data_IF_399544917003
#
_entry.id   IF_399544917003
#
_cell.length_a   1.000
_cell.length_b   1.000
_cell.length_c   1.000
_cell.angle_alpha   90.00
_cell.angle_beta   90.00
_cell.angle_gamma   90.00
#
_symmetry.space_group_name_H-M   'P 1'
#
loop_
_entity.id
_entity.type
_entity.pdbx_description
1 polymer ?
#
# COMPACT_ATOMS: atom_id res chain seq x y z
N UNK A 1 -9.45 -12.08 -35.55
CA UNK A 1 -10.45 -12.34 -34.49
C UNK A 1 -9.58 -11.90 -33.27
N UNK A 2 -10.00 -10.97 -32.72
CA UNK A 2 -8.94 -10.50 -31.72
C UNK A 2 -9.65 -10.72 -30.29
N UNK A 3 -8.46 -11.32 -29.56
CA UNK A 3 -9.27 -11.45 -28.26
C UNK A 3 -9.27 -10.42 -27.31
N UNK A 4 -10.50 -9.64 -26.92
CA UNK A 4 -10.32 -8.40 -25.96
C UNK A 4 -10.00 -9.63 -24.81
N UNK A 5 -8.43 -8.93 -24.61
CA UNK A 5 -7.57 -9.50 -23.12
C UNK A 5 -8.03 -8.62 -22.18
N UNK A 6 -9.35 -9.10 -21.52
CA UNK A 6 -10.41 -8.83 -20.05
C UNK A 6 -9.11 -8.76 -19.12
N UNK A 7 -8.55 -7.23 -18.96
CA UNK A 7 -8.12 -6.68 -18.21
C UNK A 7 -9.01 -6.50 -16.91
N UNK A 8 -9.21 -8.07 -16.19
CA UNK A 8 -9.59 -8.14 -15.23
C UNK A 8 -9.47 -7.55 -13.78
N UNK A 9 -10.12 -5.96 -14.46
CA UNK A 9 -10.15 -5.46 -13.41
C UNK A 9 -10.55 -5.91 -11.80
N UNK A 10 -9.42 -5.79 -11.19
CA UNK A 10 -9.27 -6.23 -9.48
C UNK A 10 -10.49 -5.99 -9.14
N UNK A 11 -11.39 -6.98 -8.66
CA UNK A 11 -12.89 -6.17 -7.90
C UNK A 11 -12.22 -5.59 -6.76
N UNK A 12 -13.03 -4.68 -6.68
CA UNK A 12 -12.87 -3.57 -5.55
C UNK A 12 -13.55 -4.19 -4.28
N UNK A 13 -12.31 -4.97 -3.37
CA UNK A 13 -12.68 -5.40 -2.25
C UNK A 13 -12.23 -6.96 -2.09
N UNK A 14 -10.97 -7.67 -3.30
CA UNK A 14 -10.04 -8.42 -3.25
C UNK A 14 -8.60 -7.64 -2.86
N UNK A 15 -7.78 -7.76 -2.08
CA UNK A 15 -6.66 -7.47 -1.47
C UNK A 15 -5.25 -7.40 -2.44
N UNK A 16 -4.69 -6.90 -2.49
CA UNK A 16 -3.75 -6.96 -3.20
C UNK A 16 -3.05 -8.47 -3.72
N UNK A 17 -2.62 -8.80 -4.93
CA UNK A 17 -2.21 -10.28 -5.09
C UNK A 17 -0.89 -10.39 -3.89
N UNK A 18 -0.61 -11.40 -3.61
CA UNK A 18 0.40 -11.11 -3.11
C UNK A 18 1.50 -12.14 -3.52
N UNK A 19 0.58 -13.27 -4.38
CA UNK A 19 1.59 -13.77 -5.55
C UNK A 19 2.47 -13.03 -6.51
N UNK A 20 1.89 -11.92 -7.14
CA UNK A 20 1.96 -11.23 -7.80
C UNK A 20 2.04 -9.63 -7.54
N UNK A 21 3.11 -9.05 -6.86
CA UNK A 21 3.38 -7.44 -6.65
C UNK A 21 4.16 -7.15 -7.49
N UNK A 22 4.75 -7.30 -8.74
CA UNK A 22 5.48 -6.43 -9.72
C UNK A 22 4.65 -5.11 -9.96
N UNK A 23 3.41 -5.39 -10.14
CA UNK A 23 2.98 -3.95 -10.76
C UNK A 23 1.90 -3.36 -9.25
N UNK A 24 1.95 -3.45 -7.89
CA UNK A 24 1.10 -3.33 -6.92
C UNK A 24 2.08 -2.68 -5.83
N UNK A 25 2.10 -1.44 -5.67
CA UNK A 25 2.56 -0.88 -4.07
C UNK A 25 1.81 -1.63 -2.96
N UNK A 26 1.84 -1.69 -1.92
CA UNK A 26 1.05 -1.96 -0.70
C UNK A 26 2.11 -1.93 0.33
N UNK A 27 1.29 -0.73 1.38
CA UNK A 27 1.36 -0.13 2.84
C UNK A 27 0.96 -0.58 3.59
N UNK A 28 1.42 -0.76 4.77
CA UNK A 28 0.50 -1.40 5.93
C UNK A 28 1.11 0.26 6.80
N UNK A 29 -0.10 0.22 8.36
CA UNK A 29 0.07 0.67 9.56
C UNK A 29 -0.38 0.33 9.93
N UNK A 30 0.15 -0.33 11.42
CA UNK A 30 -0.92 -0.49 12.99
C UNK A 30 -1.20 0.80 13.47
N UNK A 31 -2.53 0.93 14.25
CA UNK A 31 -3.36 2.27 14.32
C UNK A 31 -4.06 1.14 15.44
N UNK A 32 -4.30 2.32 16.52
CA UNK A 32 -5.82 2.11 17.32
C UNK A 32 -6.67 1.92 17.58
N UNK A 33 -7.65 0.77 17.59
CA UNK A 33 -8.51 0.68 17.01
C UNK A 33 -9.50 1.58 17.24
N UNK A 34 -9.64 2.79 18.58
CA UNK A 34 -10.64 3.97 18.65
C UNK A 34 -9.77 4.83 17.34
N UNK A 35 -8.84 5.54 17.15
CA UNK A 35 -8.52 6.18 16.25
C UNK A 35 -8.55 5.70 14.41
N UNK A 36 -8.55 4.35 14.15
CA UNK A 36 -9.10 4.17 13.27
C UNK A 36 -10.61 4.73 13.14
N UNK A 37 -11.16 4.59 13.81
CA UNK A 37 -12.60 5.26 13.51
C UNK A 37 -12.83 7.15 13.51
N UNK A 38 -11.96 7.82 13.98
CA UNK A 38 -11.89 9.15 14.34
C UNK A 38 -11.84 9.78 12.87
N UNK A 39 -12.95 10.64 12.36
CA UNK A 39 -12.56 11.48 11.31
C UNK A 39 -11.09 11.64 10.55
N UNK A 40 -10.80 12.50 12.24
CA UNK A 40 -9.60 13.66 11.40
C UNK A 40 -7.76 12.46 11.84
N UNK A 41 -7.93 11.38 12.32
CA UNK A 41 -6.84 10.41 12.42
C UNK A 41 -7.06 9.59 11.36
N UNK A 42 -8.72 8.64 10.32
CA UNK A 42 -8.73 8.64 8.68
C UNK A 42 -7.62 9.11 7.85
N UNK A 43 -7.61 10.49 7.97
CA UNK A 43 -6.82 11.14 7.07
C UNK A 43 -5.53 11.57 7.26
N UNK A 44 -4.97 11.52 8.76
CA UNK A 44 -3.89 11.37 8.67
C UNK A 44 -3.20 9.66 8.32
N UNK A 45 -3.92 8.93 8.61
CA UNK A 45 -3.74 7.19 8.19
C UNK A 45 -3.53 7.43 6.82
N UNK A 46 -4.59 8.30 5.96
CA UNK A 46 -4.91 7.74 4.65
C UNK A 46 -3.55 8.31 4.21
N UNK A 47 -2.89 9.53 4.67
CA UNK A 47 -1.81 10.46 3.88
C UNK A 47 -0.47 9.62 4.39
N UNK A 48 -0.15 9.27 5.65
CA UNK A 48 0.85 8.34 6.25
C UNK A 48 0.85 7.34 4.81
N UNK A 49 -0.69 6.21 4.71
CA UNK A 49 0.01 5.29 3.65
C UNK A 49 0.00 5.86 2.31
N UNK A 50 -0.38 6.77 1.51
CA UNK A 50 -0.53 7.15 0.27
C UNK A 50 1.35 7.72 0.34
N UNK A 51 1.86 8.10 1.77
CA UNK A 51 3.49 8.37 1.60
C UNK A 51 4.02 7.29 1.72
N UNK A 52 3.71 6.24 1.91
CA UNK A 52 4.09 4.54 1.89
C UNK A 52 4.41 4.52 0.58
N UNK A 53 3.17 4.46 -0.17
CA UNK A 53 2.63 3.63 -1.31
C UNK A 53 4.01 4.41 -2.12
N UNK A 54 4.36 5.91 -2.39
CA UNK A 54 4.66 6.49 -3.06
C UNK A 54 6.13 6.17 -2.85
N UNK A 55 6.72 6.11 -1.80
CA UNK A 55 8.22 5.76 -1.21
C UNK A 55 7.97 4.20 -1.88
N UNK A 56 7.49 3.36 -1.39
CA UNK A 56 7.68 2.44 -2.57
C UNK A 56 7.56 2.32 -3.65
N UNK A 57 6.96 2.71 -4.54
CA UNK A 57 6.63 2.88 -6.25
C UNK A 57 7.57 3.61 -6.65
N UNK A 58 8.51 4.34 -5.96
CA UNK A 58 10.47 5.52 -5.73
C UNK A 58 10.88 4.09 -5.66
N UNK A 59 11.11 3.28 -5.01
CA UNK A 59 12.52 1.83 -4.73
C UNK A 59 12.22 1.28 -5.53
N UNK A 60 11.45 1.31 -6.11
CA UNK A 60 10.94 0.36 -7.77
C UNK A 60 10.62 0.98 -8.81
N UNK A 61 11.27 2.10 -9.46
CA UNK A 61 11.42 2.52 -10.53
C UNK A 61 9.59 2.80 -10.58
N UNK A 62 9.02 3.36 -10.13
CA UNK A 62 7.56 2.57 -10.87
C UNK A 62 6.72 4.54 -10.48
N UNK A 63 5.61 4.40 -10.98
CA UNK A 63 4.46 5.52 -10.66
C UNK A 63 3.38 4.55 -10.51
N UNK A 64 3.04 5.48 -9.24
CA UNK A 64 1.50 5.04 -8.68
C UNK A 64 0.36 5.44 -9.88
N UNK A 65 -0.56 4.62 -10.44
CA UNK A 65 -1.69 4.76 -10.93
C UNK A 65 -3.04 3.97 -9.95
N UNK A 66 -4.01 5.10 -10.68
CA UNK A 66 -5.64 4.42 -10.50
C UNK A 66 -5.51 5.46 -9.32
N UNK A 67 -6.63 4.21 -8.43
CA UNK A 67 -7.40 5.14 -7.04
C UNK A 67 -6.41 3.76 -5.96
N UNK A 68 -6.13 4.90 -4.81
CA UNK A 68 -5.67 4.05 -3.83
C UNK A 68 -6.92 3.21 -3.17
N UNK A 69 -6.72 2.04 -2.63
CA UNK A 69 -7.88 0.60 -2.02
C UNK A 69 -7.05 1.04 -0.68
N UNK A 70 -8.05 0.91 0.16
CA UNK A 70 -7.62 0.70 1.56
C UNK A 70 -8.42 -0.15 2.19
N UNK A 71 -8.17 -1.16 3.28
CA UNK A 71 -8.94 -2.07 3.98
C UNK A 71 -8.46 -2.13 5.80
N UNK A 72 -9.16 -3.08 6.19
CA UNK A 72 -8.72 -4.03 7.50
C UNK A 72 -8.38 -5.30 6.96
N UNK A 73 -7.25 -5.86 6.67
CA UNK A 73 -6.95 -7.22 6.36
C UNK A 73 -7.04 -7.96 8.28
N UNK A 74 -7.66 -8.32 8.19
CA UNK A 74 -6.94 -10.17 9.56
C UNK A 74 -5.45 -10.41 9.55
N UNK A 75 -4.51 -9.60 10.76
CA UNK A 75 -3.69 -10.36 10.27
C UNK A 75 -2.91 -11.97 10.03
N UNK A 76 -3.78 -12.60 10.22
CA UNK A 76 -3.58 -13.47 10.25
C UNK A 76 -3.90 -14.26 9.11
N UNK A 77 -4.71 -13.83 7.90
CA UNK A 77 -4.71 -13.96 6.44
C UNK A 77 -3.66 -13.85 6.09
N UNK A 78 -3.16 -13.15 6.10
CA UNK A 78 -1.80 -12.30 5.35
C UNK A 78 -0.43 -13.52 5.28
N UNK A 79 0.13 -13.48 4.40
CA UNK A 79 1.44 -14.33 3.97
C UNK A 79 2.15 -14.27 4.80
N UNK A 80 3.01 -15.47 5.13
CA UNK A 80 4.06 -15.79 6.19
C UNK A 80 5.02 -14.23 6.85
N UNK A 81 5.28 -14.55 5.51
CA UNK A 81 6.68 -13.49 5.09
C UNK A 81 6.09 -12.13 5.41
N UNK A 82 4.88 -11.40 4.73
CA UNK A 82 4.02 -9.98 5.67
C UNK A 82 3.92 -10.29 7.08
N UNK A 83 2.98 -11.20 7.68
CA UNK A 83 2.93 -11.13 9.22
C UNK A 83 4.43 -10.77 9.57
N UNK A 84 5.71 -11.70 9.54
CA UNK A 84 6.86 -11.37 10.12
C UNK A 84 7.27 -9.79 10.38
N UNK A 85 7.10 -8.92 8.65
CA UNK A 85 7.70 -8.51 8.80
C UNK A 85 6.80 -6.79 9.46
N UNK A 86 5.56 -7.13 9.21
CA UNK A 86 4.40 -6.90 10.23
C UNK A 86 4.40 -6.55 11.85
N UNK A 87 4.81 -8.00 12.40
CA UNK A 87 4.89 -7.43 13.61
C UNK A 87 6.26 -6.98 14.02
N UNK A 88 7.09 -7.14 13.00
CA UNK A 88 8.21 -6.18 13.38
C UNK A 88 8.32 -4.46 13.36
N UNK A 89 7.39 -4.24 12.81
CA UNK A 89 7.00 -2.92 12.80
C UNK A 89 6.17 -2.25 13.88
N UNK A 90 5.08 -3.48 13.86
CA UNK A 90 3.92 -3.40 15.33
C UNK A 90 5.10 -3.46 16.38
N UNK A 91 6.45 -4.13 16.69
CA UNK A 91 7.23 -3.98 18.10
C UNK A 91 7.55 -2.98 18.27
N UNK A 92 7.78 -2.52 17.27
CA UNK A 92 8.88 -0.76 16.85
C UNK A 92 7.92 -0.29 17.50
N UNK A 93 6.48 -0.08 17.22
CA UNK A 93 5.93 1.10 17.49
C UNK A 93 5.41 0.84 18.60
N UNK A 94 4.99 0.05 18.79
CA UNK A 94 4.94 -1.16 20.81
C UNK A 94 5.52 -0.62 21.96
N UNK A 95 6.72 -0.37 21.16
CA UNK A 95 7.62 0.47 22.52
C UNK A 95 7.25 1.61 23.26
N UNK A 96 6.21 1.66 22.91
CA UNK A 96 5.88 3.74 22.79
C UNK A 96 4.70 3.35 23.39
N UNK A 97 3.60 2.19 23.34
CA UNK A 97 1.91 2.89 23.43
C UNK A 97 1.63 1.43 24.79
N UNK A 98 0.53 2.04 25.46
CA UNK A 98 -0.16 1.44 26.83
C UNK A 98 -1.33 0.89 25.80
N UNK A 99 -1.65 -0.30 26.12
CA UNK A 99 -2.93 -0.58 26.29
C UNK A 99 -4.19 -0.41 25.51
N UNK A 100 -3.81 -0.93 24.26
CA UNK A 100 -5.49 -0.97 23.19
C UNK A 100 -5.22 -1.60 22.09
N UNK A 101 -6.25 -2.30 21.46
CA UNK A 101 -6.46 -3.12 20.44
C UNK A 101 -6.01 -2.64 19.05
N UNK A 102 -5.24 -3.07 18.89
CA UNK A 102 -4.45 -2.24 17.41
C UNK A 102 -5.62 -2.89 16.26
N UNK A 103 -5.33 -2.53 15.35
CA UNK A 103 -5.89 -2.92 13.76
C UNK A 103 -5.30 -2.45 13.13
N UNK A 104 -4.80 -3.35 12.20
CA UNK A 104 -4.15 -3.31 10.84
C UNK A 104 -4.99 -2.31 9.97
N UNK A 105 -4.47 -1.57 8.94
CA UNK A 105 -4.78 -0.91 7.69
C UNK A 105 -3.72 -1.27 7.08
N UNK A 106 -4.26 -1.85 5.39
CA UNK A 106 -3.28 -2.06 4.86
C UNK A 106 -4.10 -0.78 3.60
N UNK A 107 -2.71 -0.22 2.32
CA UNK A 107 -3.33 0.24 1.42
C UNK A 107 -2.36 -0.04 0.05
N UNK A 108 -3.45 -0.36 -1.08
CA UNK A 108 -2.57 -0.70 -1.93
C UNK A 108 -3.05 -0.08 -3.47
N UNK A 109 -2.36 0.18 -4.17
CA UNK A 109 -2.27 0.90 -5.58
C UNK A 109 -1.70 0.47 -6.50
N UNK A 110 -2.54 0.31 -7.91
CA UNK A 110 -1.46 0.06 -9.18
C UNK A 110 0.09 0.73 -9.55
N UNK A 111 0.61 -0.17 -9.95
CA UNK A 111 2.20 0.64 -10.62
C UNK A 111 2.36 0.37 -12.00
N UNK A 112 3.54 1.50 -12.34
CA UNK A 112 3.86 1.29 -13.43
C UNK A 112 5.06 1.40 -13.71
N UNK A 113 6.21 1.01 -14.30
CA UNK A 113 7.05 1.18 -14.55
C UNK A 113 7.62 2.60 -15.28
N UNK A 114 8.25 3.39 -14.80
CA UNK A 114 8.97 4.37 -15.37
C UNK A 114 9.95 4.12 -16.13
N UNK A 115 9.39 4.86 -17.64
CA UNK A 115 10.24 4.14 -18.93
C UNK A 115 11.01 5.20 -19.04
N UNK A 116 12.16 4.46 -19.47
CA UNK A 116 13.40 5.59 -19.86
C UNK A 116 12.75 7.44 -20.87
N UNK A 117 11.61 7.00 -21.36
CA UNK A 117 10.71 7.89 -22.07
C UNK A 117 10.83 9.06 -21.82
N UNK A 118 10.19 8.92 -20.29
CA UNK A 118 9.57 10.16 -19.14
C UNK A 118 10.79 10.59 -18.43
N UNK A 119 11.91 9.87 -17.93
CA UNK A 119 13.24 10.23 -17.57
C UNK A 119 13.81 11.38 -18.22
N UNK A 120 13.41 11.04 -19.45
CA UNK A 120 14.30 12.42 -20.93
C UNK A 120 13.30 13.30 -20.59
N UNK A 121 12.26 13.64 -20.56
CA UNK A 121 11.58 14.93 -20.34
C UNK A 121 11.84 15.76 -19.08
N UNK A 122 12.07 15.25 -18.08
CA UNK A 122 13.06 15.91 -16.51
C UNK A 122 14.14 16.59 -16.97
N UNK A 123 15.14 16.26 -17.64
CA UNK A 123 16.22 16.54 -18.06
C UNK A 123 16.06 18.46 -18.65
N UNK A 124 16.37 18.86 -18.19
CA UNK A 124 16.48 20.80 -18.53
C UNK A 124 17.52 20.99 -19.28
N UNK A 125 16.87 21.48 -21.12
CA UNK A 125 17.78 21.39 -21.81
C UNK A 125 17.86 22.74 -21.66
N UNK A 126 19.94 22.89 -21.27
CA UNK A 126 20.25 23.78 -21.11
C UNK A 126 21.59 23.67 -22.96
#
# INVERSE_FOLDING_TARGET
MDNPREDAGQPAGAGPDYSDLSNTAVAYRWVPGEQGREPGSQERITAELAAGLAMHAERQDARLTGDMNMDFPQFRNLPKTVRRELLRTMWRQERWWRFGSLVLVRAWQQTRPVTAAETNRSAPRR
#
